data_IF_883857569080
#
_entry.id   IF_883857569080
#
_cell.length_a   1.000
_cell.length_b   1.000
_cell.length_c   1.000
_cell.angle_alpha   90.00
_cell.angle_beta   90.00
_cell.angle_gamma   90.00
#
_symmetry.space_group_name_H-M   'P 1'
#
loop_
_entity.id
_entity.type
_entity.pdbx_description
1 polymer ?
#
# COMPACT_ATOMS: atom_id res chain seq x y z
N UNK A 1 -9.82 4.75 5.44
CA UNK A 1 -9.03 4.10 6.40
C UNK A 1 -7.83 4.66 7.15
N UNK A 2 -7.58 4.75 8.28
CA UNK A 2 -6.46 5.40 8.37
C UNK A 2 -5.66 4.41 7.81
N UNK A 3 -4.33 5.29 7.86
CA UNK A 3 -2.65 5.01 6.98
C UNK A 3 -1.51 4.86 8.22
N UNK A 4 -1.08 3.77 8.15
CA UNK A 4 -0.07 3.75 8.89
C UNK A 4 1.40 3.24 8.03
N UNK A 5 2.66 3.43 8.16
CA UNK A 5 3.78 3.29 6.95
C UNK A 5 4.52 2.38 7.81
N UNK A 6 4.56 1.28 8.12
CA UNK A 6 5.66 0.00 8.46
C UNK A 6 6.97 0.66 8.29
N UNK A 7 7.54 1.27 7.45
CA UNK A 7 8.61 1.42 7.39
C UNK A 7 8.78 2.87 6.49
N UNK A 8 10.08 3.86 7.14
CA UNK A 8 10.35 5.50 6.99
C UNK A 8 10.83 5.89 5.34
N UNK A 9 11.14 5.07 4.33
CA UNK A 9 11.21 5.01 3.21
C UNK A 9 9.53 5.55 2.84
N UNK A 10 8.60 4.97 3.31
CA UNK A 10 7.44 4.76 2.98
C UNK A 10 6.48 6.04 2.62
N UNK A 11 6.62 6.70 4.36
CA UNK A 11 5.97 8.04 4.53
C UNK A 11 6.78 8.75 3.53
N UNK A 12 8.40 8.98 3.88
CA UNK A 12 9.31 9.77 2.70
C UNK A 12 8.94 9.69 1.40
N UNK A 13 8.89 8.60 0.35
CA UNK A 13 7.76 8.85 -0.82
C UNK A 13 6.57 9.25 -0.30
N UNK A 14 5.77 8.91 0.37
CA UNK A 14 4.87 9.32 0.46
C UNK A 14 4.32 10.97 0.65
N UNK A 15 4.79 11.56 1.60
CA UNK A 15 4.86 13.06 1.99
C UNK A 15 6.22 13.88 1.18
N UNK A 16 7.59 13.76 1.33
CA UNK A 16 8.32 14.04 0.15
C UNK A 16 8.41 14.10 -1.09
N UNK A 17 8.02 12.85 -1.66
CA UNK A 17 8.32 11.97 -3.14
C UNK A 17 9.75 11.59 -3.38
N UNK A 18 10.40 11.84 -2.62
CA UNK A 18 11.65 10.99 -2.76
C UNK A 18 12.01 10.27 -1.19
N UNK A 19 13.10 9.37 -1.03
CA UNK A 19 13.59 8.99 0.17
C UNK A 19 15.80 8.94 -0.03
N UNK A 20 16.03 9.52 0.92
CA UNK A 20 17.87 9.16 1.01
C UNK A 20 18.40 7.84 0.27
N UNK A 21 17.86 7.21 0.82
CA UNK A 21 18.18 5.42 0.83
C UNK A 21 18.75 5.31 -0.66
N UNK A 22 19.82 4.75 -0.97
CA UNK A 22 20.07 3.70 -2.26
C UNK A 22 19.04 3.44 -2.79
N UNK A 23 18.88 2.12 -2.35
CA UNK A 23 17.47 0.77 -2.37
C UNK A 23 16.03 1.26 -2.66
N UNK A 24 15.62 2.37 -2.35
CA UNK A 24 14.14 3.14 -2.62
C UNK A 24 14.21 4.11 -3.45
N UNK A 25 15.49 4.26 -4.43
CA UNK A 25 15.21 5.28 -5.55
C UNK A 25 14.79 4.81 -6.35
N UNK A 26 12.98 5.01 -6.53
CA UNK A 26 12.15 4.72 -7.93
C UNK A 26 11.86 5.38 -9.13
N UNK A 27 11.49 5.24 -9.85
CA UNK A 27 11.10 6.08 -11.14
C UNK A 27 10.09 7.54 -10.31
N UNK A 28 10.14 8.50 -10.99
CA UNK A 28 9.04 9.21 -10.76
C UNK A 28 7.87 9.08 -10.80
N UNK A 29 7.28 8.17 -11.51
CA UNK A 29 6.56 8.22 -12.33
C UNK A 29 5.71 6.70 -11.46
N UNK A 30 6.95 6.00 -10.32
CA UNK A 30 6.16 4.67 -9.38
C UNK A 30 6.50 5.49 -8.45
N UNK A 31 6.82 6.07 -7.82
CA UNK A 31 6.43 7.48 -6.61
C UNK A 31 5.27 8.11 -6.71
N UNK A 32 4.72 8.32 -7.79
CA UNK A 32 3.25 9.24 -8.13
C UNK A 32 2.50 8.34 -8.18
N UNK A 33 2.27 6.96 -8.97
CA UNK A 33 1.49 5.74 -8.58
C UNK A 33 0.98 5.41 -7.11
N UNK A 34 2.33 5.41 -6.28
CA UNK A 34 2.59 4.60 -5.22
C UNK A 34 1.56 5.79 -4.40
N UNK A 35 1.59 7.01 -4.37
CA UNK A 35 1.00 8.27 -3.91
C UNK A 35 -0.52 8.07 -3.90
N UNK A 36 -0.78 7.74 -4.93
CA UNK A 36 -2.05 7.58 -5.91
C UNK A 36 -2.72 6.33 -5.27
N UNK A 37 -2.12 5.10 -4.86
CA UNK A 37 -2.36 4.26 -4.18
C UNK A 37 -2.58 4.17 -3.14
N UNK A 38 -1.67 4.69 -1.89
CA UNK A 38 -2.33 5.18 -0.94
C UNK A 38 -3.22 5.84 -0.76
N UNK A 39 -3.76 7.14 -1.11
CA UNK A 39 -4.60 7.99 -1.39
C UNK A 39 -5.89 6.93 -1.57
N UNK A 40 -5.93 6.12 -2.72
CA UNK A 40 -6.93 5.75 -2.56
C UNK A 40 -7.34 4.99 -1.52
N UNK A 41 -6.28 4.33 -0.55
CA UNK A 41 -6.53 3.18 0.32
C UNK A 41 -7.25 4.47 1.42
N UNK A 42 -6.61 5.27 1.49
CA UNK A 42 -7.25 6.41 2.64
C UNK A 42 -8.48 6.66 2.33
N UNK A 43 -9.29 7.09 1.00
CA UNK A 43 -10.28 7.40 0.87
C UNK A 43 -11.47 6.14 1.10
N UNK A 44 -10.64 4.94 0.99
CA UNK A 44 -11.58 3.92 1.06
C UNK A 44 -12.43 3.83 2.33
N UNK A 45 -13.69 2.95 2.84
CA UNK A 45 -13.91 2.94 3.63
C UNK A 45 -13.74 1.35 4.35
N UNK A 46 -13.76 0.66 3.55
CA UNK A 46 -13.17 -0.61 4.10
C UNK A 46 -11.94 -1.55 2.61
N UNK A 47 -11.55 -2.39 2.53
CA UNK A 47 -10.74 -3.26 1.52
C UNK A 47 -11.84 -3.81 0.32
N UNK A 48 -13.25 -3.71 0.28
CA UNK A 48 -13.94 -4.59 -0.33
C UNK A 48 -14.23 -3.62 -1.28
N UNK A 49 -14.20 -2.33 -1.31
CA UNK A 49 -14.78 -1.05 -2.23
C UNK A 49 -13.40 -1.28 -3.42
N UNK A 50 -11.71 -1.81 -2.90
CA UNK A 50 -11.41 -2.17 -3.74
C UNK A 50 -11.40 -2.89 -4.71
N UNK A 51 -11.90 -4.21 -4.77
CA UNK A 51 -12.39 -5.07 -5.46
C UNK A 51 -12.74 -5.02 -6.85
N UNK A 52 -13.50 -4.31 -7.04
CA UNK A 52 -14.38 -3.95 -8.53
C UNK A 52 -13.32 -2.94 -9.29
N UNK A 53 -12.14 -2.49 -8.80
CA UNK A 53 -11.16 -1.54 -9.26
C UNK A 53 -10.28 -2.28 -9.88
N UNK A 54 -10.55 -3.36 -11.25
CA UNK A 54 -9.87 -4.22 -12.01
C UNK A 54 -8.07 -3.68 -12.27
N UNK A 55 -8.07 -2.00 -12.13
CA UNK A 55 -6.78 -1.48 -12.37
C UNK A 55 -5.63 -1.62 -11.33
N UNK A 56 -6.30 -2.18 -9.89
CA UNK A 56 -5.69 -2.30 -8.71
C UNK A 56 -5.44 -3.80 -9.24
N UNK A 57 -6.22 -4.63 -9.60
CA UNK A 57 -5.66 -6.63 -9.62
C UNK A 57 -5.91 -7.05 -7.79
N UNK A 58 -6.49 -5.98 -7.67
CA UNK A 58 -6.47 -6.43 -5.85
C UNK A 58 -5.92 -8.23 -5.64
N UNK A 59 -5.00 -8.44 -4.75
CA UNK A 59 -4.70 -9.90 -4.38
C UNK A 59 -4.39 -9.79 -3.12
N UNK A 60 -5.02 -10.63 -2.12
CA UNK A 60 -4.51 -11.30 -0.69
C UNK A 60 -3.56 -11.97 -0.98
N UNK A 61 -2.16 -11.92 -0.47
CA UNK A 61 -1.09 -13.11 -0.67
C UNK A 61 -0.71 -14.48 0.35
N UNK A 62 -0.96 -15.53 -0.73
CA UNK A 62 -0.36 -16.76 0.42
C UNK A 62 0.92 -17.23 0.85
N UNK A 63 0.93 -18.29 1.49
CA UNK A 63 2.25 -18.66 1.92
C UNK A 63 2.79 -18.21 3.08
N UNK A 64 4.12 -17.35 3.21
CA UNK A 64 4.67 -16.71 4.29
C UNK A 64 4.07 -15.06 4.21
N UNK A 65 3.46 -14.67 3.66
CA UNK A 65 2.65 -13.55 3.46
C UNK A 65 1.33 -13.91 3.72
N UNK A 66 0.82 -14.35 4.46
CA UNK A 66 -0.45 -14.60 4.59
C UNK A 66 -0.91 -13.91 5.10
N UNK A 67 -2.52 -13.25 4.66
CA UNK A 67 -2.60 -12.08 5.43
C UNK A 67 -2.31 -10.62 5.56
N UNK A 68 -1.24 -10.77 4.26
CA UNK A 68 -0.91 -9.39 3.63
C UNK A 68 -2.22 -9.25 2.31
N UNK A 69 -2.53 -7.89 1.63
CA UNK A 69 -2.89 -7.57 0.82
C UNK A 69 -1.85 -6.68 -0.35
N UNK A 70 -2.16 -7.00 -1.59
CA UNK A 70 -1.46 -6.30 -2.41
C UNK A 70 -2.55 -5.50 -3.72
N UNK A 71 -1.88 -4.56 -3.90
CA UNK A 71 -2.20 -3.93 -5.52
C UNK A 71 -1.69 -3.50 -5.98
N UNK A 72 -1.89 -2.98 -7.37
CA UNK A 72 -0.47 -2.47 -8.64
C UNK A 72 -0.38 -1.30 -8.13
N UNK A 73 0.79 -0.87 -8.28
CA UNK A 73 1.18 0.23 -8.54
C UNK A 73 1.32 0.83 -10.13
N UNK A 74 2.57 -0.47 -10.50
CA UNK A 74 2.73 -0.15 -11.82
C UNK A 74 2.73 -1.90 -12.56
N UNK A 75 3.31 -1.60 -14.02
CA UNK A 75 3.88 -3.06 -14.73
C UNK A 75 4.92 -3.96 -13.84
N UNK A 76 5.20 -3.27 -12.69
CA UNK A 76 6.17 -3.96 -12.22
C UNK A 76 6.20 -4.11 -10.75
N UNK A 77 5.77 -2.98 -10.36
CA UNK A 77 5.65 -2.82 -8.81
C UNK A 77 4.35 -3.23 -8.20
N UNK A 78 4.17 -3.72 -6.69
CA UNK A 78 2.93 -3.68 -5.83
C UNK A 78 3.23 -3.20 -4.75
N UNK A 79 2.13 -2.57 -4.23
CA UNK A 79 1.79 -2.25 -2.54
C UNK A 79 1.58 -3.13 -1.65
N UNK A 80 2.28 -3.70 -0.82
CA UNK A 80 1.57 -4.12 0.39
C UNK A 80 1.17 -3.64 1.14
N UNK A 81 0.39 -4.18 1.54
CA UNK A 81 -0.55 -3.64 2.88
C UNK A 81 -0.99 -4.65 3.77
N UNK A 82 -1.91 -4.34 5.24
CA UNK A 82 -2.52 -4.88 5.80
C UNK A 82 -3.54 -3.86 6.71
N UNK A 83 -4.95 -4.75 6.33
CA UNK A 83 -6.20 -4.05 7.15
C UNK A 83 -6.40 -4.67 8.40
N UNK A 84 -6.53 -3.86 9.41
CA UNK A 84 -6.87 -4.30 10.68
C UNK A 84 -7.78 -2.97 11.25
N UNK A 85 -8.76 -3.54 12.79
CA UNK A 85 -9.73 -2.56 13.61
C UNK A 85 -9.00 -2.95 14.10
N UNK A 86 -9.65 -1.61 15.34
CA UNK A 86 -9.56 -1.19 16.54
C UNK A 86 -10.29 -2.49 17.05
N UNK A 87 -10.31 -2.88 18.47
CA UNK A 87 -11.21 -3.64 19.45
C UNK A 87 -12.35 -2.74 20.18
N UNK A 88 -12.15 -1.78 20.11
CA UNK A 88 -12.60 -0.36 21.20
C UNK A 88 -13.58 0.46 20.29
N UNK A 89 -14.52 0.86 20.53
CA UNK A 89 -15.21 2.07 19.92
C UNK A 89 -14.99 3.36 20.16
N UNK A 90 -14.87 4.15 18.94
CA UNK A 90 -15.54 3.67 17.61
C UNK A 90 -14.67 2.54 17.25
N UNK A 91 -15.25 1.93 16.43
CA UNK A 91 -14.17 0.70 15.61
C UNK A 91 -13.32 1.60 14.48
N UNK A 92 -12.13 1.63 14.27
CA UNK A 92 -11.72 2.36 13.33
C UNK A 92 -11.27 1.30 12.26
N UNK A 93 -10.98 1.47 11.05
CA UNK A 93 -10.11 0.59 10.04
C UNK A 93 -8.81 1.06 9.36
N UNK A 94 -8.02 0.43 10.01
CA UNK A 94 -6.44 0.97 9.79
C UNK A 94 -5.70 0.16 8.74
N UNK A 95 -5.03 0.66 8.13
CA UNK A 95 -4.04 0.16 7.02
C UNK A 95 -2.86 0.48 7.25
N UNK A 96 -1.90 -0.19 7.41
CA UNK A 96 -0.46 -0.42 7.39
C UNK A 96 0.16 -0.92 6.08
N UNK A 97 0.85 0.22 5.92
CA UNK A 97 1.63 0.21 4.40
C UNK A 97 3.16 -0.49 4.73
N UNK A 98 2.82 -2.19 3.66
CA UNK A 98 4.49 -2.87 4.15
C UNK A 98 5.58 -2.61 3.21
N UNK A 99 5.25 -2.61 2.50
CA UNK A 99 5.74 -2.30 0.98
C UNK A 99 5.80 -2.11 -0.13
N UNK A 100 7.05 -1.30 -1.16
CA UNK A 100 6.86 -1.66 -2.84
C UNK A 100 7.50 -2.71 -2.88
N UNK A 101 6.89 -3.32 -3.17
CA UNK A 101 7.77 -5.03 -3.77
C UNK A 101 7.54 -5.07 -5.41
N UNK A 102 8.70 -6.23 -6.03
CA UNK A 102 8.72 -6.15 -7.20
C UNK A 102 7.94 -7.43 -7.92
N UNK A 103 6.77 -7.89 -8.31
CA UNK A 103 6.34 -8.85 -8.79
C UNK A 103 7.16 -9.94 -9.46
N UNK A 104 7.97 -9.67 -10.08
CA UNK A 104 9.16 -10.45 -10.52
C UNK A 104 10.24 -11.20 -9.66
N UNK A 105 10.16 -10.68 -8.55
CA UNK A 105 11.41 -10.81 -7.93
C UNK A 105 10.90 -11.70 -6.37
#
# INVERSE_FOLDING_TARGET
MVIEFEKEYLSELYYEGKCNDKKHRFQPQVIRNYVKRVVTLAEALNVEVLYPLNSLNYEVLSGDKKGISSIRIDKQYRLEFRVSTTDSEPIITICSIIDITNHYK
#
